data_IF_681627693039
#
_entry.id   IF_681627693039
#
_cell.length_a   1.000
_cell.length_b   1.000
_cell.length_c   1.000
_cell.angle_alpha   90.00
_cell.angle_beta   90.00
_cell.angle_gamma   90.00
#
_symmetry.space_group_name_H-M   'P 1'
#
loop_
_entity.id
_entity.type
_entity.pdbx_description
1 polymer ?
#
# COMPACT_ATOMS: atom_id res chain seq x y z
N UNK A 1 -10.00 -13.38 7.45
CA UNK A 1 -10.52 -13.15 6.15
C UNK A 1 -8.93 -13.80 5.65
N UNK A 2 -9.18 -14.17 4.47
CA UNK A 2 -7.87 -14.45 3.61
C UNK A 2 -8.04 -14.02 2.55
N UNK A 3 -7.35 -12.81 2.24
CA UNK A 3 -7.29 -12.00 0.58
C UNK A 3 -6.13 -12.33 -0.25
N UNK A 4 -6.26 -12.59 -1.03
CA UNK A 4 -5.49 -12.61 -2.17
C UNK A 4 -4.91 -10.79 -2.81
N UNK A 5 -3.90 -10.99 -2.56
CA UNK A 5 -2.89 -9.38 -2.96
C UNK A 5 -1.71 -9.73 -3.44
N UNK A 6 -1.67 -8.86 -4.55
CA UNK A 6 -0.16 -9.04 -5.55
C UNK A 6 0.53 -7.65 -5.26
N UNK A 7 1.84 -7.69 -5.16
CA UNK A 7 2.46 -6.68 -5.36
C UNK A 7 3.66 -6.82 -6.54
N UNK A 8 4.28 -5.75 -6.63
CA UNK A 8 5.09 -5.90 -8.13
C UNK A 8 6.33 -5.64 -7.38
N UNK A 9 7.17 -6.46 -8.40
CA UNK A 9 8.43 -5.61 -7.70
C UNK A 9 9.06 -4.08 -8.10
N UNK A 10 9.92 -4.02 -7.31
CA UNK A 10 10.74 -4.45 -6.58
C UNK A 10 10.01 -4.43 -4.59
N UNK A 11 8.97 -3.44 -5.09
CA UNK A 11 7.91 -3.88 -3.58
C UNK A 11 7.70 -5.29 -3.15
N UNK A 12 7.35 -6.02 -4.11
CA UNK A 12 7.04 -7.54 -3.09
C UNK A 12 8.43 -7.75 -2.32
N UNK A 13 10.15 -7.75 -2.93
CA UNK A 13 11.04 -8.03 -2.06
C UNK A 13 10.91 -7.07 -1.03
N UNK A 14 10.90 -5.65 -1.08
CA UNK A 14 10.76 -5.16 0.33
C UNK A 14 10.07 -5.73 1.13
N UNK A 15 8.66 -6.21 0.70
CA UNK A 15 7.90 -6.52 2.07
C UNK A 15 8.41 -7.36 2.31
N UNK A 16 8.88 -8.24 1.68
CA UNK A 16 9.41 -9.79 2.33
C UNK A 16 10.74 -9.85 3.09
N UNK A 17 11.24 -8.47 2.92
CA UNK A 17 12.80 -8.07 4.11
C UNK A 17 12.78 -7.21 5.15
N UNK A 18 11.17 -6.93 4.87
CA UNK A 18 10.68 -6.15 6.02
C UNK A 18 11.45 -4.05 5.62
N UNK A 19 11.98 -3.82 4.65
CA UNK A 19 12.02 -2.48 4.27
C UNK A 19 11.24 -1.50 4.02
N UNK A 20 9.94 -2.41 3.46
CA UNK A 20 8.69 -1.84 3.21
C UNK A 20 7.56 -2.68 4.56
N UNK A 21 6.65 -1.84 4.59
CA UNK A 21 5.98 -2.21 6.26
C UNK A 21 4.22 -2.03 5.76
N UNK A 22 4.39 -0.83 5.00
CA UNK A 22 3.06 -0.22 4.69
C UNK A 22 2.64 -0.24 2.81
N UNK A 23 1.42 -0.71 2.69
CA UNK A 23 0.95 -1.15 0.97
C UNK A 23 0.06 -0.37 1.02
N UNK A 24 -0.30 0.28 -0.33
CA UNK A 24 -1.50 0.99 -0.61
C UNK A 24 -1.91 0.66 -1.53
N UNK A 25 -3.55 1.05 -1.85
CA UNK A 25 -4.56 0.83 -2.70
C UNK A 25 -5.67 2.04 -2.96
N UNK A 26 -5.91 2.45 -4.03
CA UNK A 26 -7.74 2.55 -4.06
C UNK A 26 -8.26 2.14 -3.04
N UNK A 27 -9.08 2.91 -1.66
CA UNK A 27 -9.61 2.42 -1.39
C UNK A 27 -11.31 1.88 -1.70
N UNK A 28 -11.62 0.66 -2.62
CA UNK A 28 -12.22 0.31 -3.50
C UNK A 28 -12.42 -1.09 -3.04
N UNK A 29 -13.73 -1.73 -4.04
CA UNK A 29 -14.11 -3.29 -4.47
C UNK A 29 -13.65 -4.03 -2.86
N UNK A 30 -12.68 -4.91 -2.63
CA UNK A 30 -12.35 -5.75 -1.46
C UNK A 30 -11.49 -4.89 -0.38
N UNK A 31 -10.73 -4.18 -0.79
CA UNK A 31 -9.91 -3.13 -0.11
C UNK A 31 -10.47 -2.48 0.81
N UNK A 32 -11.90 -1.62 0.58
CA UNK A 32 -12.56 -1.46 1.64
C UNK A 32 -13.58 -2.34 2.79
N UNK A 33 -12.88 -3.75 2.24
CA UNK A 33 -13.57 -4.90 3.45
C UNK A 33 -12.17 -5.48 4.44
N UNK A 34 -11.28 -4.71 4.06
CA UNK A 34 -9.79 -5.24 4.80
C UNK A 34 -9.89 -5.02 6.58
N UNK A 35 -9.98 -5.45 7.28
CA UNK A 35 -10.15 -5.75 9.04
C UNK A 35 -8.52 -6.13 9.48
N UNK A 36 -8.70 -5.32 10.49
CA UNK A 36 -7.45 -5.84 11.27
C UNK A 36 -7.09 -7.11 11.39
N UNK A 37 -6.37 -7.70 11.92
CA UNK A 37 -5.76 -9.34 11.80
C UNK A 37 -6.10 -10.28 10.46
N UNK A 38 -7.01 -9.73 9.38
CA UNK A 38 -7.32 -10.16 8.38
C UNK A 38 -5.57 -10.25 7.47
N UNK A 39 -5.55 -11.56 6.57
CA UNK A 39 -4.71 -12.03 5.82
C UNK A 39 -4.48 -12.21 4.72
N UNK A 40 -3.45 -11.20 4.25
CA UNK A 40 -3.30 -10.97 2.94
C UNK A 40 -2.25 -12.38 2.16
N UNK A 41 -2.06 -12.89 0.99
CA UNK A 41 -1.99 -13.99 0.87
C UNK A 41 -1.23 -13.76 -0.96
N UNK A 42 0.00 -13.62 -0.84
CA UNK A 42 0.53 -13.31 -2.24
C UNK A 42 0.82 -14.74 -2.98
N UNK A 43 0.83 -14.52 -4.55
CA UNK A 43 0.42 -16.00 -5.39
C UNK A 43 1.72 -16.76 -5.12
N UNK A 44 2.78 -16.20 -4.64
CA UNK A 44 4.30 -17.21 -4.05
C UNK A 44 3.87 -17.64 -2.78
N UNK A 45 2.81 -17.95 -2.02
CA UNK A 45 2.37 -18.18 -1.00
C UNK A 45 2.95 -17.64 0.67
N UNK A 46 3.90 -16.00 0.39
CA UNK A 46 3.98 -15.64 1.86
C UNK A 46 2.49 -14.81 1.73
N UNK A 47 2.59 -14.55 3.29
CA UNK A 47 1.32 -14.54 4.04
C UNK A 47 1.41 -13.14 5.06
N UNK A 48 0.86 -12.20 5.21
CA UNK A 48 1.12 -10.92 5.81
C UNK A 48 -0.44 -10.73 6.55
N UNK A 49 0.29 -10.26 7.63
CA UNK A 49 -1.23 -9.68 8.35
C UNK A 49 -1.38 -8.01 8.46
N UNK A 50 -2.51 -7.45 8.89
CA UNK A 50 -2.93 -6.42 8.42
C UNK A 50 -3.04 -6.28 10.02
N UNK A 51 -1.90 -5.11 10.16
CA UNK A 51 -1.54 -4.55 11.40
C UNK A 51 -2.84 -3.16 11.71
N UNK A 52 -2.79 -2.13 11.01
CA UNK A 52 -3.29 -1.02 10.36
C UNK A 52 -4.22 -1.16 9.31
N UNK A 53 -4.97 -0.06 9.44
CA UNK A 53 -6.07 0.06 8.37
C UNK A 53 -6.08 1.74 8.11
N UNK A 54 -5.46 2.54 7.20
CA UNK A 54 -5.80 4.18 7.77
C UNK A 54 -6.56 4.55 6.44
N UNK A 55 -7.63 5.53 6.18
CA UNK A 55 -7.31 5.99 4.94
C UNK A 55 -7.13 7.31 4.62
N UNK A 56 -6.69 7.76 4.00
CA UNK A 56 -6.73 9.20 3.41
C UNK A 56 -7.18 9.82 2.26
N UNK A 57 -7.26 10.82 1.86
CA UNK A 57 -8.01 11.90 1.06
C UNK A 57 -7.13 11.89 -0.47
N UNK A 58 -5.31 11.51 -0.07
CA UNK A 58 -4.57 11.94 -1.38
C UNK A 58 -3.58 11.04 -0.88
N UNK A 59 -2.98 11.04 -2.42
CA UNK A 59 -1.90 10.37 -1.85
C UNK A 59 -0.44 10.66 -1.06
N UNK A 60 -0.50 12.05 -1.79
CA UNK A 60 0.75 13.08 -0.91
C UNK A 60 0.43 12.58 0.49
N UNK A 61 -0.63 13.02 0.78
CA UNK A 61 -1.24 12.81 2.81
C UNK A 61 -0.38 11.58 3.11
N UNK A 62 -0.75 10.33 2.52
CA UNK A 62 -0.16 9.28 3.17
C UNK A 62 0.61 8.85 2.95
N UNK A 63 1.94 9.51 2.20
CA UNK A 63 3.14 9.23 1.89
C UNK A 63 3.69 10.28 3.56
N UNK A 64 3.22 11.31 3.41
CA UNK A 64 3.60 12.33 4.50
C UNK A 64 3.45 11.85 6.13
N UNK A 65 2.30 11.28 6.14
CA UNK A 65 2.03 10.53 7.33
C UNK A 65 2.46 9.40 7.79
N UNK A 66 2.92 8.43 6.37
CA UNK A 66 3.06 7.18 6.78
C UNK A 66 4.51 7.07 6.56
N UNK A 67 5.23 7.89 6.25
CA UNK A 67 6.97 8.04 5.41
C UNK A 67 7.01 7.69 4.70
N UNK A 68 7.31 8.48 3.34
CA UNK A 68 7.55 7.66 2.44
C UNK A 68 8.60 6.07 2.38
N UNK A 69 9.61 6.18 3.16
CA UNK A 69 10.89 5.02 3.32
C UNK A 69 10.07 4.09 3.47
N UNK A 70 8.84 4.39 4.11
CA UNK A 70 7.94 2.81 4.88
C UNK A 70 7.00 2.25 3.87
N UNK A 71 6.48 2.99 2.75
CA UNK A 71 6.11 2.53 1.51
C UNK A 71 6.27 2.47 0.50
N UNK A 72 7.42 3.35 -0.11
CA UNK A 72 7.97 2.98 -0.90
C UNK A 72 9.61 3.33 -0.88
N UNK A 73 10.67 2.44 0.14
CA UNK A 73 11.87 2.31 0.34
C UNK A 73 13.09 2.88 -0.61
N UNK A 74 12.32 3.23 -1.82
CA UNK A 74 13.65 2.88 -3.16
C UNK A 74 13.20 4.62 -3.54
N UNK A 75 12.60 5.52 -2.56
CA UNK A 75 11.89 7.13 -3.26
C UNK A 75 12.19 7.67 -2.31
N UNK A 76 12.99 8.85 -2.01
CA UNK A 76 13.07 10.12 -1.55
C UNK A 76 12.26 10.83 -1.86
N UNK A 77 11.84 11.33 -2.45
CA UNK A 77 11.08 12.90 -2.90
C UNK A 77 9.71 12.14 -3.39
N UNK A 78 8.40 12.44 -2.32
CA UNK A 78 7.38 12.83 -2.63
C UNK A 78 6.49 12.87 -3.81
N UNK A 79 6.84 14.27 -4.11
CA UNK A 79 6.45 14.96 -5.55
C UNK A 79 6.73 14.37 -6.60
N UNK A 80 7.81 13.90 -6.37
CA UNK A 80 8.24 13.61 -7.94
C UNK A 80 7.69 12.15 -8.24
N UNK A 81 7.89 11.46 -7.25
CA UNK A 81 7.02 10.24 -7.67
C UNK A 81 5.84 10.20 -8.10
N UNK A 82 4.73 11.25 -7.58
CA UNK A 82 3.49 11.43 -7.62
C UNK A 82 3.41 12.51 -9.13
N UNK A 83 4.15 12.96 -9.37
CA UNK A 83 4.09 14.05 -10.79
C UNK A 83 4.76 12.91 -11.83
N UNK A 84 5.23 11.84 -11.77
CA UNK A 84 6.27 10.96 -12.67
C UNK A 84 6.08 9.38 -12.92
N UNK A 85 5.30 9.12 -11.57
CA UNK A 85 4.55 7.80 -11.45
C UNK A 85 3.49 7.52 -11.15
N UNK A 86 2.69 8.00 -10.03
CA UNK A 86 1.74 7.54 -9.85
C UNK A 86 0.70 8.45 -10.79
N UNK A 87 0.49 9.60 -11.37
CA UNK A 87 -0.51 9.76 -12.35
C UNK A 87 -0.16 9.02 -13.61
N UNK A 88 0.83 8.56 -13.92
CA UNK A 88 0.68 7.65 -15.02
C UNK A 88 -0.33 6.48 -14.72
N UNK A 89 -0.53 6.33 -13.68
CA UNK A 89 -0.99 4.43 -13.83
C UNK A 89 -2.30 4.90 -12.82
N UNK A 90 -2.54 6.53 -12.31
CA UNK A 90 -4.13 6.56 -11.35
C UNK A 90 -3.95 8.00 -11.64
N UNK A 91 -5.22 8.50 -11.91
CA UNK A 91 -5.86 10.04 -11.90
C UNK A 91 -6.05 10.54 -10.87
N UNK A 92 -5.99 11.64 -11.15
CA UNK A 92 -6.95 12.55 -9.62
C UNK A 92 -8.13 12.66 -9.74
N UNK A 93 -9.21 12.02 -10.38
CA UNK A 93 -10.40 11.72 -10.13
C UNK A 93 -10.41 10.49 -9.78
N UNK A 94 -9.90 9.64 -9.59
CA UNK A 94 -9.90 8.29 -9.19
C UNK A 94 -9.57 8.44 -7.58
N UNK A 95 -8.26 9.33 -7.02
CA UNK A 95 -7.82 9.48 -5.91
C UNK A 95 -8.96 10.60 -4.85
N UNK A 96 -9.79 11.03 -5.61
CA UNK A 96 -10.88 12.36 -5.25
C UNK A 96 -11.65 10.80 -4.93
N UNK A 97 -12.77 10.63 -5.76
CA UNK A 97 -13.50 9.37 -5.95
C UNK A 97 -13.35 8.52 -4.32
N UNK A 98 -12.22 7.27 -4.75
CA UNK A 98 -11.79 6.57 -3.83
C UNK A 98 -11.15 6.45 -2.42
N UNK A 99 -10.44 7.97 -2.59
CA UNK A 99 -9.22 7.79 -1.33
C UNK A 99 -8.24 6.57 -1.87
N UNK A 100 -7.43 7.45 -0.50
CA UNK A 100 -6.43 6.11 -0.67
C UNK A 100 -6.48 5.61 0.94
N UNK A 101 -6.48 4.10 0.27
CA UNK A 101 -5.65 2.86 2.01
C UNK A 101 -4.84 2.59 2.43
N UNK A 102 -4.35 2.99 2.96
CA UNK A 102 -2.80 2.88 3.22
C UNK A 102 -3.06 1.23 4.77
N UNK A 103 -2.05 0.13 4.61
CA UNK A 103 -2.23 -0.82 5.15
C UNK A 103 -1.02 -1.49 5.54
N UNK A 104 -0.60 -1.04 6.61
CA UNK A 104 0.24 -1.87 7.38
C UNK A 104 0.19 -3.16 7.86
N UNK A 105 0.96 -4.07 7.50
CA UNK A 105 1.48 -5.66 7.56
C UNK A 105 2.78 -5.63 8.16
N UNK A 106 2.45 -6.93 8.50
CA UNK A 106 3.44 -7.92 9.04
C UNK A 106 3.85 -9.33 8.39
N UNK A 107 4.81 -9.53 8.14
CA UNK A 107 5.37 -10.73 7.67
C UNK A 107 4.44 -12.25 8.56
N UNK A 108 4.10 -13.03 8.38
CA UNK A 108 3.46 -14.40 9.23
C UNK A 108 4.87 -15.23 8.41
N UNK A 109 5.90 -16.01 9.49
CA UNK A 109 6.45 -17.07 8.68
C UNK A 109 5.81 -18.31 9.34
#
# INVERSE_FOLDING_TARGET
MIYDFNVQEPYKSFLLNWKKTVEWRLNKWKFQQFLIWDILKMDSWEKFEILRKTEYKTFYEMMEVEWIEKVLPDKTDIQDWIDNVYFKFYSEKLEKEFWILAVEVKRIK
#
